data_IF_007183552636
#
_entry.id   IF_007183552636
#
_cell.length_a   1.000
_cell.length_b   1.000
_cell.length_c   1.000
_cell.angle_alpha   90.00
_cell.angle_beta   90.00
_cell.angle_gamma   90.00
#
_symmetry.space_group_name_H-M   'P 1'
#
loop_
_entity.id
_entity.type
_entity.pdbx_description
1 polymer ?
#
# COMPACT_ATOMS: atom_id res chain seq x y z
N UNK A 1 -29.91 29.20 24.50
CA UNK A 1 -29.91 30.63 24.01
C UNK A 1 -30.69 29.71 22.40
N UNK A 2 -31.78 30.49 22.48
CA UNK A 2 -32.82 30.00 21.37
C UNK A 2 -32.44 30.79 19.59
N UNK A 3 -31.85 30.58 18.79
CA UNK A 3 -31.65 31.55 17.92
C UNK A 3 -32.97 31.52 17.02
N UNK A 4 -33.60 32.95 16.91
CA UNK A 4 -34.87 33.26 16.17
C UNK A 4 -34.88 33.18 14.82
N UNK A 5 -33.58 33.01 14.17
CA UNK A 5 -33.55 32.72 12.43
C UNK A 5 -32.75 31.79 12.42
N UNK A 6 -32.53 30.64 12.71
CA UNK A 6 -31.67 29.31 12.33
C UNK A 6 -31.26 29.42 10.97
N UNK A 7 -29.91 29.25 10.74
CA UNK A 7 -29.59 29.19 9.07
C UNK A 7 -30.01 27.77 8.75
N UNK A 8 -30.91 27.59 7.31
CA UNK A 8 -31.44 26.42 6.88
C UNK A 8 -30.74 25.36 6.72
N UNK A 9 -29.17 25.58 5.88
CA UNK A 9 -28.18 25.10 5.80
C UNK A 9 -27.30 23.86 7.44
N UNK A 10 -27.23 24.95 8.45
CA UNK A 10 -26.48 24.20 9.49
C UNK A 10 -27.71 24.55 11.25
N UNK A 11 -28.82 24.65 10.78
CA UNK A 11 -29.71 24.97 11.69
C UNK A 11 -29.31 25.24 13.24
N UNK A 12 -28.48 26.71 12.78
CA UNK A 12 -27.86 27.24 14.09
C UNK A 12 -26.37 26.58 15.02
N UNK A 13 -26.31 25.31 14.09
CA UNK A 13 -24.73 24.86 14.68
C UNK A 13 -23.50 25.69 14.21
N UNK A 14 -23.62 26.40 13.41
CA UNK A 14 -22.50 27.15 12.91
C UNK A 14 -21.90 25.89 11.65
N UNK A 15 -21.96 24.81 11.72
CA UNK A 15 -21.25 23.65 10.49
C UNK A 15 -22.42 23.15 9.60
N UNK A 16 -22.00 22.62 8.35
CA UNK A 16 -22.92 22.15 7.72
C UNK A 16 -21.51 21.01 7.11
N UNK A 17 -22.34 19.95 6.56
CA UNK A 17 -21.49 18.35 6.01
C UNK A 17 -21.71 19.36 3.78
N UNK A 18 -20.18 18.63 4.01
CA UNK A 18 -20.34 19.22 2.36
C UNK A 18 -19.24 17.84 2.06
N UNK A 19 -19.81 17.09 0.61
CA UNK A 19 -18.81 16.54 0.16
C UNK A 19 -17.64 17.07 -0.29
N UNK A 20 -16.63 16.72 -0.65
CA UNK A 20 -15.36 17.52 -1.25
C UNK A 20 -14.50 15.59 -1.68
N UNK A 21 -14.31 16.20 -2.96
CA UNK A 21 -13.34 15.31 -3.77
C UNK A 21 -12.34 15.85 -3.70
N UNK A 22 -11.03 14.81 -3.45
CA UNK A 22 -9.31 15.26 -3.25
C UNK A 22 -8.56 14.05 -3.93
N UNK A 23 -7.63 14.66 -4.44
CA UNK A 23 -7.29 14.01 -5.65
C UNK A 23 -5.61 13.62 -4.69
N UNK A 24 -4.91 12.73 -4.45
CA UNK A 24 -3.99 12.81 -3.58
C UNK A 24 -2.77 11.69 -4.50
N UNK A 25 -1.94 12.09 -4.32
CA UNK A 25 -0.83 11.42 -4.50
C UNK A 25 -0.16 10.44 -3.63
N UNK A 26 0.18 9.10 -3.34
CA UNK A 26 0.82 8.36 -3.18
C UNK A 26 1.87 8.38 -3.53
N UNK A 27 3.10 8.65 -2.63
CA UNK A 27 4.32 8.01 -3.30
C UNK A 27 5.13 6.50 -3.17
N UNK A 28 5.78 6.21 -4.40
CA UNK A 28 5.77 4.93 -4.38
C UNK A 28 6.97 4.57 -3.14
N UNK A 29 6.94 2.87 -3.01
CA UNK A 29 7.48 2.67 -1.89
C UNK A 29 6.80 2.67 -0.10
N UNK A 30 5.66 2.97 -0.41
CA UNK A 30 4.72 3.54 0.84
C UNK A 30 4.49 2.12 1.26
N UNK A 31 5.27 1.50 2.71
CA UNK A 31 4.39 0.66 3.48
C UNK A 31 2.99 0.61 3.98
N UNK A 32 2.91 -0.73 4.48
CA UNK A 32 1.34 -1.07 4.68
C UNK A 32 1.42 -0.17 5.95
N UNK A 33 0.21 0.43 6.54
CA UNK A 33 0.40 1.41 7.85
C UNK A 33 0.92 2.89 7.84
N UNK A 34 1.23 2.99 6.20
CA UNK A 34 1.59 4.60 6.67
C UNK A 34 0.96 5.42 6.22
N UNK A 35 1.55 6.67 7.47
CA UNK A 35 0.31 7.70 7.55
C UNK A 35 0.70 8.90 7.01
N UNK A 36 -0.75 9.37 6.05
CA UNK A 36 -0.02 10.71 4.98
C UNK A 36 -1.02 11.63 5.34
N UNK A 37 -0.09 12.49 5.73
CA UNK A 37 -1.52 13.73 6.42
C UNK A 37 -1.53 14.89 5.02
N UNK A 38 -2.71 15.46 5.19
CA UNK A 38 -3.20 16.20 4.47
C UNK A 38 -3.73 17.42 5.17
N UNK A 39 -2.85 18.07 5.03
CA UNK A 39 -2.86 19.27 6.16
C UNK A 39 -4.35 20.29 5.80
N UNK A 40 -5.15 20.92 6.66
CA UNK A 40 -6.26 21.48 6.89
C UNK A 40 -7.24 20.81 5.72
N UNK A 41 -7.14 19.87 5.47
CA UNK A 41 -8.68 19.04 4.64
C UNK A 41 -9.13 18.17 5.61
N UNK A 42 -8.96 18.42 7.01
CA UNK A 42 -9.83 17.63 7.83
C UNK A 42 -11.38 18.87 8.03
N UNK A 43 -11.75 18.04 9.53
CA UNK A 43 -12.92 18.88 10.08
C UNK A 43 -12.94 20.16 10.35
N UNK A 44 -14.21 21.03 10.21
CA UNK A 44 -13.96 22.25 10.40
C UNK A 44 -14.08 22.61 11.46
N UNK A 45 -13.48 23.72 12.16
CA UNK A 45 -12.82 23.98 13.46
C UNK A 45 -13.99 25.06 14.44
N UNK A 46 -13.36 24.92 15.61
CA UNK A 46 -14.67 25.34 16.45
C UNK A 46 -14.20 26.88 16.91
N UNK A 47 -15.34 27.59 16.61
CA UNK A 47 -15.21 29.21 17.15
C UNK A 47 -14.25 29.88 16.65
N UNK A 48 -13.71 29.54 15.04
CA UNK A 48 -12.78 30.52 14.37
C UNK A 48 -11.36 29.70 14.35
N UNK A 49 -11.47 28.43 15.27
CA UNK A 49 -10.18 27.89 14.92
C UNK A 49 -9.96 27.23 13.18
N UNK A 50 -8.80 27.28 13.48
CA UNK A 50 -8.20 26.46 11.59
C UNK A 50 -8.91 24.66 11.60
N UNK A 51 -9.39 24.46 10.50
CA UNK A 51 -9.30 23.82 9.92
C UNK A 51 -8.31 22.04 10.49
N UNK A 52 -9.40 20.63 10.83
CA UNK A 52 -8.32 19.85 10.77
C UNK A 52 -7.33 19.53 9.89
N UNK A 53 -6.41 18.24 10.22
CA UNK A 53 -5.87 17.69 9.16
C UNK A 53 -6.71 16.29 9.01
N UNK A 54 -6.49 15.90 8.07
CA UNK A 54 -6.80 14.37 7.22
C UNK A 54 -5.67 13.38 6.92
N UNK A 55 -6.12 12.41 7.92
CA UNK A 55 -4.84 11.25 7.80
C UNK A 55 -5.46 10.15 6.59
N UNK A 56 -4.66 9.80 5.94
CA UNK A 56 -4.71 8.68 4.97
C UNK A 56 -3.78 7.55 5.45
N UNK A 57 -4.42 6.55 5.72
CA UNK A 57 -3.63 4.91 6.31
C UNK A 57 -3.55 3.87 5.16
N UNK A 58 -2.56 3.92 4.44
CA UNK A 58 -2.52 2.98 3.54
C UNK A 58 -2.15 1.29 3.83
N UNK A 59 -3.39 1.24 3.47
CA UNK A 59 -3.28 -0.78 3.02
C UNK A 59 -2.79 -0.93 2.02
N UNK A 60 -1.88 -2.59 2.08
CA UNK A 60 -1.33 -2.89 1.06
C UNK A 60 -1.91 -3.97 1.06
N UNK A 61 -3.28 -4.45 -0.54
CA UNK A 61 -3.75 -5.57 -0.85
C UNK A 61 -3.03 -6.81 -0.72
N UNK A 62 -3.06 -8.32 -0.02
CA UNK A 62 -2.24 -9.03 -0.79
C UNK A 62 -2.52 -9.47 -1.79
N UNK A 63 -1.04 -9.83 -2.43
CA UNK A 63 -0.85 -10.46 -3.61
C UNK A 63 -1.04 -12.64 -3.72
N UNK A 64 -1.92 -12.75 -4.66
CA UNK A 64 -1.90 -13.96 -4.87
C UNK A 64 -0.40 -14.57 -4.73
N UNK A 65 0.52 -14.25 -5.33
CA UNK A 65 1.96 -14.56 -5.59
C UNK A 65 3.18 -14.20 -4.96
N UNK A 66 3.05 -12.59 -4.43
CA UNK A 66 4.08 -12.29 -3.99
C UNK A 66 3.48 -11.79 -2.30
N UNK A 67 4.83 -12.00 -1.78
CA UNK A 67 4.80 -11.82 -0.18
C UNK A 67 5.61 -10.59 0.09
N UNK A 68 5.30 -9.79 0.61
CA UNK A 68 6.56 -8.00 0.61
C UNK A 68 7.14 -8.54 2.13
N UNK A 69 8.37 -8.27 1.90
CA UNK A 69 9.17 -8.95 3.21
C UNK A 69 10.31 -7.89 3.51
N UNK A 70 10.01 -6.40 4.03
CA UNK A 70 10.38 -5.51 4.58
C UNK A 70 10.40 -4.57 3.20
N UNK A 71 11.78 -4.94 2.30
CA UNK A 71 11.83 -3.89 0.92
C UNK A 71 12.09 -4.88 -0.38
N UNK A 72 12.03 -6.05 0.35
CA UNK A 72 12.10 -7.15 -1.04
C UNK A 72 10.50 -7.59 -1.23
N UNK A 73 10.50 -8.39 -2.08
CA UNK A 73 9.10 -9.63 -2.83
C UNK A 73 10.00 -10.82 -2.84
N UNK A 74 8.77 -11.51 -2.03
CA UNK A 74 9.18 -13.14 -1.90
C UNK A 74 8.13 -13.96 -2.88
N UNK A 75 8.54 -15.20 -3.52
CA UNK A 75 7.38 -15.71 -4.42
C UNK A 75 7.99 -17.64 -3.98
N UNK A 76 6.93 -18.38 -3.77
CA UNK A 76 7.65 -19.66 -3.47
C UNK A 76 7.31 -20.38 -5.01
N UNK A 77 8.58 -20.68 -5.19
CA UNK A 77 9.18 -21.30 -6.62
C UNK A 77 8.85 -22.55 -6.39
N UNK A 78 7.73 -22.95 -6.66
CA UNK A 78 7.15 -25.13 -7.11
C UNK A 78 8.19 -25.01 -8.53
N UNK A 79 9.22 -26.27 -7.79
CA UNK A 79 10.29 -26.62 -8.82
C UNK A 79 9.76 -28.22 -8.34
N UNK A 80 10.43 -28.88 -9.67
CA UNK A 80 10.30 -30.68 -9.57
C UNK A 80 11.55 -31.35 -9.21
N UNK A 81 11.52 -32.41 -8.23
CA UNK A 81 12.97 -32.55 -8.04
C UNK A 81 14.25 -33.04 -8.79
N UNK A 82 13.67 -33.11 -10.39
CA UNK A 82 14.51 -33.57 -11.48
C UNK A 82 15.25 -31.86 -11.62
N UNK A 83 14.50 -31.08 -12.00
CA UNK A 83 15.30 -29.48 -11.68
C UNK A 83 16.04 -29.34 -10.70
N UNK A 84 15.28 -29.55 -9.39
CA UNK A 84 16.52 -29.04 -8.04
C UNK A 84 17.86 -30.27 -8.16
N UNK A 85 17.75 -31.34 -8.05
CA UNK A 85 18.83 -32.22 -8.28
C UNK A 85 19.65 -32.08 -9.74
N UNK A 86 19.46 -31.88 -10.56
CA UNK A 86 20.46 -31.59 -11.88
C UNK A 86 20.62 -30.26 -12.62
N UNK A 87 19.74 -29.33 -11.56
CA UNK A 87 19.90 -27.70 -12.07
C UNK A 87 18.70 -27.56 -13.12
N UNK A 88 18.51 -26.25 -13.28
CA UNK A 88 17.28 -25.63 -13.87
C UNK A 88 17.39 -24.39 -14.21
N UNK A 89 16.96 -23.73 -15.46
CA UNK A 89 16.78 -22.46 -15.51
C UNK A 89 14.97 -22.17 -15.90
N UNK A 90 14.69 -21.51 -14.93
CA UNK A 90 12.97 -21.36 -14.75
C UNK A 90 13.06 -19.83 -15.08
N UNK A 91 12.12 -19.74 -15.72
CA UNK A 91 11.21 -18.32 -15.74
C UNK A 91 10.29 -17.89 -14.51
N UNK A 92 10.16 -16.94 -13.77
CA UNK A 92 10.17 -16.28 -12.91
C UNK A 92 9.18 -14.99 -13.37
N UNK A 93 7.39 -14.64 -12.62
CA UNK A 93 7.41 -13.56 -12.81
C UNK A 93 8.10 -12.40 -11.50
N UNK A 94 8.32 -11.33 -12.05
CA UNK A 94 8.81 -10.59 -11.08
C UNK A 94 8.13 -9.24 -11.05
N UNK A 95 7.99 -7.95 -10.43
CA UNK A 95 7.24 -6.49 -10.48
C UNK A 95 7.35 -6.30 -11.65
N UNK A 96 8.55 -6.17 -12.56
CA UNK A 96 8.58 -5.75 -13.93
C UNK A 96 8.46 -6.58 -15.14
N UNK A 97 8.10 -7.66 -14.67
CA UNK A 97 8.02 -8.88 -16.05
C UNK A 97 8.31 -10.08 -15.56
N UNK A 98 9.13 -10.78 -16.86
CA UNK A 98 9.46 -12.15 -16.48
C UNK A 98 10.86 -11.78 -16.23
N UNK A 99 11.43 -13.23 -15.30
CA UNK A 99 12.91 -12.78 -15.02
C UNK A 99 13.19 -14.50 -14.92
N UNK A 100 14.51 -14.49 -15.35
CA UNK A 100 15.04 -15.98 -15.76
C UNK A 100 16.11 -16.57 -13.94
N UNK A 101 15.50 -17.26 -13.36
CA UNK A 101 16.34 -18.02 -12.41
C UNK A 101 17.36 -18.90 -12.84
N UNK A 102 18.62 -19.15 -12.38
CA UNK A 102 19.43 -20.54 -12.77
C UNK A 102 19.39 -21.00 -11.63
N UNK A 103 19.06 -22.27 -11.35
CA UNK A 103 19.09 -23.01 -10.23
C UNK A 103 19.93 -23.83 -10.62
N UNK A 104 21.13 -24.26 -9.39
CA UNK A 104 22.43 -24.78 -9.45
C UNK A 104 21.43 -26.31 -8.97
N UNK A 105 22.69 -27.76 -9.54
CA UNK A 105 21.95 -28.70 -9.41
C UNK A 105 22.51 -29.19 -7.54
N UNK A 106 21.60 -29.78 -7.70
CA UNK A 106 21.76 -29.79 -5.67
C UNK A 106 21.09 -28.81 -4.80
N UNK A 107 19.77 -28.48 -5.14
CA UNK A 107 19.28 -26.75 -4.74
C UNK A 107 18.52 -27.83 -3.91
N UNK A 108 18.16 -27.21 -2.68
CA UNK A 108 17.63 -27.57 -1.29
C UNK A 108 16.00 -26.83 -1.24
N UNK A 109 15.45 -28.01 -0.44
CA UNK A 109 13.72 -26.90 0.05
C UNK A 109 14.36 -26.30 0.90
N UNK A 110 13.73 -24.71 0.61
CA UNK A 110 13.91 -23.35 1.66
C UNK A 110 14.81 -22.66 1.35
N UNK A 111 15.58 -22.72 0.08
CA UNK A 111 17.33 -22.44 -0.06
C UNK A 111 16.63 -20.93 -0.96
N UNK A 112 17.16 -19.87 -0.58
CA UNK A 112 16.48 -18.32 -0.97
C UNK A 112 17.65 -18.05 -2.26
N UNK A 113 17.05 -18.14 -3.26
CA UNK A 113 17.69 -17.61 -5.07
C UNK A 113 16.90 -16.17 -4.69
N UNK A 114 18.04 -15.26 -4.59
CA UNK A 114 17.67 -14.02 -4.84
C UNK A 114 17.98 -13.30 -6.44
N UNK A 115 17.25 -12.94 -6.49
CA UNK A 115 17.27 -11.86 -8.20
C UNK A 115 17.72 -10.18 -7.96
N UNK A 116 18.68 -9.70 -8.12
CA UNK A 116 19.21 -8.65 -8.03
C UNK A 116 18.02 -7.43 -8.83
N UNK A 117 17.92 -6.55 -7.72
CA UNK A 117 17.34 -5.22 -8.72
C UNK A 117 15.76 -6.06 -9.23
N UNK A 118 14.57 -6.93 -8.69
CA UNK A 118 13.51 -7.02 -8.88
C UNK A 118 12.79 -6.89 -8.27
N UNK A 119 12.58 -5.92 -7.07
CA UNK A 119 11.65 -6.00 -5.65
C UNK A 119 12.92 -6.65 -4.58
#
# INVERSE_FOLDING_TARGET
MIVEKPCPSCRGTGRATELKKLTVKIPPGVKDGTKIRLKGRGGAGTRGGATGDLYLITRVAPHPLFKIRGDDVEIELPITFAEAALGAQVTVPTIDGLGNVNIKGGAQAGEVLRLGGKG
#
